data_IF_452488065681
#
_entry.id   IF_452488065681
#
_cell.length_a   1.000
_cell.length_b   1.000
_cell.length_c   1.000
_cell.angle_alpha   90.00
_cell.angle_beta   90.00
_cell.angle_gamma   90.00
#
_symmetry.space_group_name_H-M   'P 1'
#
loop_
_entity.id
_entity.type
_entity.pdbx_description
1 polymer ?
#
# COMPACT_ATOMS: atom_id res chain seq x y z
N UNK A 1 -12.27 -80.95 -32.35
CA UNK A 1 -11.78 -80.28 -33.53
C UNK A 1 -12.79 -79.28 -33.48
N UNK A 2 -11.80 -77.49 -33.69
CA UNK A 2 -11.07 -77.47 -33.28
C UNK A 2 -10.99 -75.54 -33.08
N UNK A 3 -10.39 -75.41 -31.92
CA UNK A 3 -9.36 -74.26 -31.76
C UNK A 3 -9.35 -72.92 -31.55
N UNK A 4 -9.79 -72.16 -30.90
CA UNK A 4 -9.73 -70.77 -30.47
C UNK A 4 -8.58 -70.05 -30.79
N UNK A 5 -8.13 -68.61 -30.96
CA UNK A 5 -7.15 -68.17 -30.75
C UNK A 5 -7.28 -66.53 -29.51
N UNK A 6 -6.70 -66.77 -28.25
CA UNK A 6 -6.36 -65.97 -27.85
C UNK A 6 -6.01 -64.34 -28.29
N UNK A 7 -6.11 -63.67 -28.17
CA UNK A 7 -4.99 -62.50 -28.36
C UNK A 7 -5.20 -61.54 -26.77
N UNK A 8 -3.58 -61.81 -26.47
CA UNK A 8 -2.92 -60.79 -25.62
C UNK A 8 -2.56 -59.44 -26.05
N UNK A 9 -2.78 -58.37 -25.40
CA UNK A 9 -1.72 -57.67 -26.07
C UNK A 9 -2.04 -56.61 -25.15
N UNK A 10 -0.42 -56.42 -24.52
CA UNK A 10 0.11 -55.71 -23.61
C UNK A 10 -0.68 -54.10 -23.54
N UNK A 11 -0.64 -53.13 -22.60
CA UNK A 11 -0.67 -51.89 -22.31
C UNK A 11 0.80 -51.61 -21.17
N UNK A 12 1.37 -50.88 -22.29
CA UNK A 12 2.36 -50.24 -21.56
C UNK A 12 1.85 -49.28 -20.25
N UNK A 13 2.26 -49.60 -19.43
CA UNK A 13 2.46 -48.50 -18.08
C UNK A 13 3.57 -47.32 -18.81
N UNK A 14 3.30 -46.10 -18.58
CA UNK A 14 4.25 -44.59 -18.96
C UNK A 14 3.74 -43.35 -18.09
N UNK A 15 4.95 -43.59 -16.42
CA UNK A 15 4.48 -43.10 -15.91
C UNK A 15 4.20 -40.97 -16.13
N UNK A 16 3.74 -40.87 -14.98
CA UNK A 16 3.17 -38.99 -15.25
C UNK A 16 4.93 -38.48 -15.10
N UNK A 17 4.97 -37.69 -16.31
CA UNK A 17 5.43 -35.96 -16.10
C UNK A 17 6.92 -36.03 -15.10
N UNK A 18 8.09 -36.09 -16.12
CA UNK A 18 8.98 -35.47 -16.08
C UNK A 18 8.79 -33.64 -16.37
N UNK A 19 8.98 -32.92 -15.33
CA UNK A 19 8.77 -31.97 -15.40
C UNK A 19 9.70 -31.15 -16.58
N UNK A 20 8.89 -29.75 -17.35
CA UNK A 20 10.02 -29.34 -17.82
C UNK A 20 10.68 -28.37 -17.13
N UNK A 21 12.15 -28.13 -17.23
CA UNK A 21 12.80 -26.89 -16.89
C UNK A 21 12.82 -25.97 -17.74
N UNK A 22 12.72 -25.06 -16.97
CA UNK A 22 12.60 -23.78 -17.30
C UNK A 22 13.31 -23.29 -18.70
N UNK A 23 12.90 -23.35 -19.75
CA UNK A 23 13.24 -22.20 -20.76
C UNK A 23 13.78 -21.18 -20.77
N UNK A 24 14.97 -19.89 -20.46
CA UNK A 24 15.39 -19.00 -20.33
C UNK A 24 14.38 -18.36 -21.51
N UNK A 25 13.82 -17.64 -20.81
CA UNK A 25 12.55 -16.74 -22.04
C UNK A 25 10.56 -16.66 -21.97
N UNK A 26 10.41 -17.78 -21.10
CA UNK A 26 9.05 -17.60 -21.18
C UNK A 26 8.37 -17.39 -19.64
N UNK A 27 8.53 -16.31 -20.01
CA UNK A 27 7.51 -15.54 -18.24
C UNK A 27 6.34 -16.21 -17.84
N UNK A 28 5.95 -17.08 -16.74
CA UNK A 28 5.32 -17.59 -16.55
C UNK A 28 3.90 -16.47 -16.77
N UNK A 29 2.29 -17.45 -16.98
CA UNK A 29 1.39 -16.58 -17.44
C UNK A 29 0.60 -16.35 -15.80
N UNK A 30 1.05 -16.52 -14.81
CA UNK A 30 0.38 -16.35 -13.83
C UNK A 30 0.59 -14.75 -13.19
N UNK A 31 2.32 -15.00 -13.69
CA UNK A 31 3.23 -13.76 -13.32
C UNK A 31 3.00 -12.67 -14.18
N UNK A 32 2.46 -12.83 -15.20
CA UNK A 32 2.37 -12.12 -16.83
C UNK A 32 0.90 -10.89 -15.69
N UNK A 33 0.23 -11.64 -15.11
CA UNK A 33 -0.90 -10.62 -14.47
C UNK A 33 -0.75 -9.58 -13.66
N UNK A 34 -0.21 -9.83 -12.92
CA UNK A 34 0.93 -8.97 -12.07
C UNK A 34 0.43 -7.34 -12.32
N UNK A 35 -0.04 -7.15 -11.40
CA UNK A 35 0.00 -4.99 -11.31
C UNK A 35 1.60 -5.09 -11.71
N UNK A 36 1.91 -3.68 -11.74
CA UNK A 36 2.68 -2.72 -12.18
C UNK A 36 3.34 -2.51 -10.89
N UNK A 37 2.61 -2.20 -9.72
CA UNK A 37 2.86 -2.23 -7.98
C UNK A 37 3.72 -3.17 -7.88
N UNK A 38 3.47 -4.40 -8.47
CA UNK A 38 4.26 -5.37 -7.46
C UNK A 38 5.96 -5.19 -8.43
N UNK A 39 6.50 -4.35 -9.45
CA UNK A 39 7.84 -4.31 -9.22
C UNK A 39 8.18 -2.77 -8.21
N UNK A 40 9.45 -3.42 -7.76
CA UNK A 40 9.71 -2.75 -6.80
C UNK A 40 11.06 -1.52 -7.64
N UNK A 41 11.42 -0.39 -6.46
CA UNK A 41 12.59 0.61 -6.98
C UNK A 41 13.58 0.13 -7.67
N UNK A 42 13.96 -0.93 -6.94
CA UNK A 42 15.50 -1.02 -7.52
C UNK A 42 15.03 -2.10 -9.37
N UNK A 43 14.05 -2.43 -9.32
CA UNK A 43 13.55 -3.47 -11.17
C UNK A 43 13.27 -1.48 -11.98
N UNK A 44 12.52 -0.82 -11.36
CA UNK A 44 12.28 0.62 -11.88
C UNK A 44 13.24 1.31 -12.20
N UNK A 45 13.94 1.23 -11.39
CA UNK A 45 15.51 2.06 -11.49
C UNK A 45 16.46 1.70 -12.48
N UNK A 46 16.34 0.53 -12.30
CA UNK A 46 17.44 -0.33 -13.73
C UNK A 46 16.64 -0.33 -15.37
N UNK A 47 15.48 -0.29 -15.19
CA UNK A 47 14.44 0.34 -16.38
C UNK A 47 14.80 1.36 -16.58
N UNK A 48 14.78 2.55 -15.89
CA UNK A 48 15.35 3.76 -16.35
C UNK A 48 17.08 3.48 -16.99
N UNK A 49 17.64 3.12 -16.28
CA UNK A 49 19.38 3.09 -16.77
C UNK A 49 19.34 2.80 -18.20
N UNK A 50 18.62 1.41 -18.38
CA UNK A 50 18.30 0.86 -20.09
C UNK A 50 17.87 2.00 -20.82
N UNK A 51 16.70 2.43 -20.40
CA UNK A 51 15.57 2.95 -21.82
C UNK A 51 16.32 4.48 -21.40
N UNK A 52 15.67 4.98 -20.52
CA UNK A 52 16.54 6.51 -20.58
C UNK A 52 17.56 7.03 -21.42
N UNK A 53 18.61 6.33 -21.63
CA UNK A 53 19.47 7.05 -23.02
C UNK A 53 18.98 7.09 -24.05
N UNK A 54 19.03 8.00 -24.58
CA UNK A 54 18.99 8.60 -26.43
C UNK A 54 19.90 7.55 -27.13
N UNK A 55 19.64 6.53 -28.21
CA UNK A 55 20.31 5.86 -28.57
C UNK A 55 19.54 5.81 -30.62
N UNK A 56 20.22 6.09 -31.05
CA UNK A 56 19.80 5.99 -32.51
C UNK A 56 18.99 4.67 -33.43
N UNK A 57 19.58 3.48 -32.51
CA UNK A 57 19.97 2.34 -33.05
C UNK A 57 19.37 1.34 -32.37
N UNK A 58 18.70 1.70 -30.99
CA UNK A 58 17.88 1.10 -29.64
C UNK A 58 16.73 2.01 -29.56
N UNK A 59 15.49 0.76 -29.87
CA UNK A 59 14.36 1.87 -29.08
C UNK A 59 14.77 1.95 -27.78
N UNK A 60 14.43 3.42 -27.11
CA UNK A 60 14.48 4.12 -26.03
C UNK A 60 12.80 4.07 -25.08
N UNK A 61 12.92 4.58 -24.53
CA UNK A 61 11.86 5.21 -23.33
C UNK A 61 10.29 5.79 -24.44
N UNK A 62 11.01 6.34 -25.30
CA UNK A 62 10.09 7.05 -26.29
C UNK A 62 9.27 5.77 -26.95
N UNK A 63 9.76 5.25 -27.43
CA UNK A 63 9.32 3.74 -28.63
C UNK A 63 8.46 3.54 -27.51
N UNK A 64 8.81 3.00 -26.02
CA UNK A 64 8.17 2.44 -24.98
C UNK A 64 6.76 3.50 -25.24
N UNK A 65 6.56 4.57 -24.50
CA UNK A 65 5.45 5.41 -24.64
C UNK A 65 4.51 5.97 -25.58
N UNK A 66 5.24 5.27 -26.89
CA UNK A 66 4.10 5.62 -28.14
C UNK A 66 3.55 4.25 -28.21
N UNK A 67 4.06 3.09 -28.04
CA UNK A 67 3.26 1.39 -28.55
C UNK A 67 2.82 1.80 -26.53
N UNK A 68 2.59 2.55 -25.60
CA UNK A 68 1.51 2.75 -24.72
C UNK A 68 0.56 3.89 -24.65
N UNK A 69 0.79 4.38 -26.40
CA UNK A 69 -0.42 5.29 -26.80
C UNK A 69 -0.24 6.87 -26.01
N UNK A 70 1.27 7.00 -25.71
CA UNK A 70 1.25 8.59 -25.11
C UNK A 70 1.39 9.39 -26.27
N UNK A 71 0.66 10.77 -26.20
CA UNK A 71 0.32 11.68 -27.38
C UNK A 71 1.84 12.39 -27.22
N UNK A 72 2.55 13.11 -28.44
CA UNK A 72 3.54 13.73 -28.32
C UNK A 72 3.95 14.73 -27.64
N UNK A 73 2.96 15.45 -26.98
CA UNK A 73 2.99 16.44 -25.96
C UNK A 73 3.31 15.79 -24.62
N UNK A 74 2.54 15.06 -24.21
CA UNK A 74 3.09 13.94 -23.27
C UNK A 74 4.29 13.53 -23.28
N UNK A 75 4.61 12.76 -24.34
CA UNK A 75 6.26 12.51 -24.56
C UNK A 75 6.86 13.57 -24.11
N UNK A 76 6.90 15.42 -24.68
CA UNK A 76 7.86 15.92 -24.33
C UNK A 76 7.29 16.54 -22.86
N UNK A 77 6.64 16.12 -22.34
CA UNK A 77 6.57 16.55 -20.95
C UNK A 77 7.23 16.04 -19.91
N UNK A 78 7.13 14.35 -20.11
CA UNK A 78 7.87 13.41 -19.72
C UNK A 78 9.42 13.91 -20.04
N UNK A 79 9.78 14.51 -21.18
CA UNK A 79 11.39 14.82 -21.20
C UNK A 79 12.21 15.25 -20.38
N UNK A 80 11.29 16.75 -19.85
CA UNK A 80 11.80 17.66 -19.23
C UNK A 80 11.61 16.76 -17.25
N UNK A 81 11.61 15.61 -17.22
CA UNK A 81 12.01 14.68 -15.71
C UNK A 81 13.04 14.14 -15.58
N UNK A 82 13.87 13.71 -14.57
CA UNK A 82 14.88 13.34 -14.21
C UNK A 82 14.82 11.54 -14.72
N UNK A 83 13.71 11.44 -14.65
CA UNK A 83 13.46 10.31 -14.55
C UNK A 83 12.37 9.78 -16.10
N UNK A 84 12.49 10.04 -16.92
CA UNK A 84 10.96 9.66 -18.16
C UNK A 84 10.55 8.80 -18.28
N UNK A 85 11.35 7.81 -17.73
CA UNK A 85 10.76 6.20 -17.78
C UNK A 85 10.37 5.53 -16.64
N UNK A 86 10.51 6.43 -15.10
CA UNK A 86 9.85 5.89 -13.73
C UNK A 86 8.42 6.64 -13.83
N UNK A 87 8.73 8.03 -14.44
CA UNK A 87 7.60 8.84 -14.43
C UNK A 87 5.79 8.10 -15.63
N UNK A 88 6.80 7.54 -16.63
CA UNK A 88 6.00 7.18 -17.46
C UNK A 88 5.46 5.55 -17.27
N UNK A 89 5.78 4.75 -15.97
CA UNK A 89 5.60 3.52 -15.50
C UNK A 89 4.42 4.05 -14.62
N UNK A 90 4.54 4.72 -13.72
CA UNK A 90 3.50 5.53 -12.67
C UNK A 90 2.18 6.07 -13.55
N UNK A 91 2.38 6.66 -14.64
CA UNK A 91 1.13 7.22 -15.61
C UNK A 91 0.75 6.29 -15.61
N UNK A 92 1.12 4.90 -16.71
CA UNK A 92 0.21 4.13 -17.35
C UNK A 92 -0.54 3.99 -16.39
N UNK A 93 0.24 3.33 -15.27
CA UNK A 93 -0.69 2.47 -14.02
C UNK A 93 -1.42 3.28 -13.70
N UNK A 94 -1.64 5.09 -13.84
CA UNK A 94 -2.85 5.54 -13.16
C UNK A 94 -4.00 5.81 -14.63
N UNK A 95 -3.40 5.70 -15.68
CA UNK A 95 -4.44 5.89 -16.95
C UNK A 95 -5.42 3.89 -17.02
N UNK A 96 -4.75 3.38 -16.60
CA UNK A 96 -4.86 1.68 -17.36
C UNK A 96 -4.82 1.42 -16.00
N UNK A 97 -5.99 1.43 -15.33
CA UNK A 97 -6.49 0.32 -13.67
C UNK A 97 -6.62 -0.69 -14.08
N UNK A 98 -6.22 -1.99 -13.95
CA UNK A 98 -5.80 -3.32 -14.62
C UNK A 98 -5.76 -3.38 -15.41
N UNK A 99 -4.61 -2.78 -16.43
CA UNK A 99 -4.45 -2.99 -17.86
C UNK A 99 -2.83 -2.57 -17.77
N UNK A 100 -2.22 -2.39 -16.74
CA UNK A 100 -0.30 -2.42 -17.02
C UNK A 100 -0.13 -3.22 -15.87
N UNK A 101 0.00 -4.22 -16.34
CA UNK A 101 0.57 -5.48 -15.85
C UNK A 101 2.25 -5.52 -16.27
N UNK A 102 2.74 -6.61 -15.54
CA UNK A 102 3.91 -6.71 -15.72
C UNK A 102 4.36 -7.50 -17.31
N UNK A 103 3.43 -8.96 -17.52
CA UNK A 103 3.52 -9.62 -18.35
C UNK A 103 3.16 -8.12 -19.70
N UNK A 104 2.12 -7.17 -19.57
CA UNK A 104 2.48 -6.58 -20.92
C UNK A 104 3.57 -5.50 -20.69
N UNK A 105 4.32 -5.24 -19.65
CA UNK A 105 5.33 -4.35 -19.99
C UNK A 105 6.81 -5.13 -20.99
N UNK A 106 6.78 -6.49 -20.42
CA UNK A 106 7.78 -7.79 -20.94
C UNK A 106 7.62 -7.94 -22.38
N UNK A 107 6.09 -7.89 -22.95
CA UNK A 107 5.75 -7.76 -23.93
C UNK A 107 6.17 -7.00 -25.31
N UNK A 108 5.47 -5.42 -24.64
CA UNK A 108 5.94 -4.42 -25.20
C UNK A 108 7.76 -3.75 -25.33
N UNK A 109 8.25 -4.48 -24.41
CA UNK A 109 9.71 -4.47 -24.24
C UNK A 109 10.40 -5.87 -25.57
N UNK A 110 9.84 -6.85 -25.81
CA UNK A 110 10.24 -8.07 -26.74
C UNK A 110 9.59 -6.88 -28.16
N UNK A 111 9.07 -6.79 -28.35
CA UNK A 111 8.40 -5.78 -29.43
C UNK A 111 9.40 -4.65 -29.99
N UNK A 112 9.79 -3.76 -28.87
CA UNK A 112 10.99 -2.98 -29.26
C UNK A 112 12.51 -3.67 -29.34
N UNK A 113 12.64 -4.98 -29.47
CA UNK A 113 13.71 -5.83 -29.39
C UNK A 113 14.46 -5.31 -28.41
N UNK A 114 14.51 -5.01 -27.05
CA UNK A 114 15.29 -4.18 -26.20
C UNK A 114 15.68 -5.98 -25.21
N UNK A 115 15.94 -7.14 -26.15
CA UNK A 115 16.52 -8.31 -25.31
C UNK A 115 17.28 -7.80 -24.11
N UNK A 116 18.15 -7.14 -24.52
CA UNK A 116 19.19 -6.74 -23.20
C UNK A 116 18.60 -6.74 -21.48
N UNK A 117 17.54 -5.58 -21.41
CA UNK A 117 16.73 -5.36 -20.58
C UNK A 117 16.04 -7.05 -20.18
N UNK A 118 15.59 -7.78 -20.99
CA UNK A 118 14.93 -8.61 -20.50
C UNK A 118 15.56 -9.74 -19.95
N UNK A 119 16.91 -9.64 -20.75
CA UNK A 119 17.37 -10.79 -20.17
C UNK A 119 18.60 -10.52 -18.57
N UNK A 120 18.47 -9.60 -18.09
CA UNK A 120 18.98 -8.93 -16.66
C UNK A 120 18.25 -8.74 -15.99
N UNK A 121 16.74 -8.31 -16.29
CA UNK A 121 16.01 -7.94 -15.35
C UNK A 121 15.38 -9.20 -14.89
N UNK A 122 15.06 -10.19 -15.97
CA UNK A 122 13.95 -10.99 -15.71
C UNK A 122 14.39 -11.95 -14.53
N UNK A 123 15.36 -12.32 -13.52
CA UNK A 123 15.59 -12.73 -12.04
C UNK A 123 15.12 -11.66 -11.26
N UNK A 124 15.12 -10.65 -11.10
CA UNK A 124 14.51 -9.75 -10.13
C UNK A 124 13.38 -8.95 -10.56
N UNK A 125 12.93 -9.23 -11.79
CA UNK A 125 11.14 -9.11 -12.34
C UNK A 125 10.07 -10.30 -11.09
N UNK A 126 10.72 -11.50 -11.81
CA UNK A 126 10.38 -12.65 -11.42
C UNK A 126 10.45 -12.64 -9.63
N UNK A 127 11.35 -12.51 -9.09
CA UNK A 127 11.31 -12.42 -7.57
C UNK A 127 10.56 -11.53 -7.20
N UNK A 128 10.24 -10.32 -7.70
CA UNK A 128 9.33 -9.08 -7.02
C UNK A 128 7.55 -9.64 -7.84
N UNK A 129 7.55 -9.93 -8.84
CA UNK A 129 6.51 -11.01 -8.95
C UNK A 129 5.87 -12.34 -7.94
N UNK A 130 6.63 -12.98 -7.75
CA UNK A 130 6.22 -14.41 -6.59
C UNK A 130 6.13 -13.70 -5.49
N UNK A 131 7.31 -12.31 -4.55
CA UNK A 131 7.23 -11.73 -3.73
C UNK A 131 5.62 -10.72 -3.42
N UNK A 132 5.47 -10.66 -4.07
CA UNK A 132 3.70 -9.84 -4.41
C UNK A 132 2.43 -10.88 -4.28
N UNK A 133 3.16 -12.16 -4.91
CA UNK A 133 1.90 -12.92 -4.78
C UNK A 133 1.58 -13.66 -3.43
N UNK A 134 2.61 -13.60 -2.71
CA UNK A 134 2.99 -13.68 -1.38
C UNK A 134 2.18 -13.52 -0.42
N UNK A 135 2.84 -11.86 -0.82
CA UNK A 135 1.99 -10.87 0.33
C UNK A 135 0.37 -10.87 0.03
N UNK A 136 0.27 -10.99 -1.37
CA UNK A 136 -1.03 -10.79 -1.47
C UNK A 136 -2.11 -12.26 -0.73
N UNK A 137 -1.31 -13.21 -0.63
CA UNK A 137 -2.25 -14.63 -0.19
C UNK A 137 -2.03 -14.56 1.26
N UNK A 138 -1.41 -13.87 1.88
CA UNK A 138 -0.72 -13.76 3.39
C UNK A 138 -2.27 -12.72 4.07
N UNK A 139 -2.02 -11.45 2.47
CA UNK A 139 -3.05 -10.58 2.99
C UNK A 139 -4.70 -11.05 3.06
N UNK A 140 -4.52 -12.24 2.07
CA UNK A 140 -6.07 -12.94 1.62
C UNK A 140 -6.15 -14.03 3.08
N UNK A 141 -5.36 -14.55 3.87
CA UNK A 141 -5.32 -15.58 5.03
C UNK A 141 -5.37 -14.80 6.26
N UNK A 142 -4.66 -13.56 6.35
CA UNK A 142 -5.08 -12.78 7.47
C UNK A 142 -6.14 -12.53 7.70
N UNK A 143 -6.77 -12.34 9.16
CA UNK A 143 -8.46 -12.10 8.99
C UNK A 143 -8.97 -10.74 8.87
N UNK A 144 -9.95 -10.51 7.61
CA UNK A 144 -10.06 -9.88 7.31
C UNK A 144 -10.44 -8.47 8.85
N UNK A 145 -9.39 -7.65 8.79
CA UNK A 145 -9.91 -6.40 9.97
C UNK A 145 -11.47 -5.98 9.62
N UNK A 146 -12.55 -6.42 10.72
CA UNK A 146 -13.81 -5.50 10.51
C UNK A 146 -13.66 -4.20 9.58
N UNK A 147 -14.52 -3.83 9.17
CA UNK A 147 -14.47 -2.44 8.35
C UNK A 147 -14.83 -1.11 9.44
N UNK A 148 -15.38 -2.00 10.59
CA UNK A 148 -15.46 -1.36 11.57
C UNK A 148 -13.73 -1.29 12.07
N UNK A 149 -13.06 -0.52 12.37
CA UNK A 149 -12.28 0.16 13.32
C UNK A 149 -13.08 1.41 13.64
N UNK A 150 -13.99 1.15 14.48
CA UNK A 150 -14.10 1.89 15.95
C UNK A 150 -13.19 2.30 16.78
N UNK A 151 -12.52 3.14 16.30
CA UNK A 151 -11.70 3.53 17.53
C UNK A 151 -12.13 3.58 18.88
N UNK A 152 -13.44 3.60 19.17
CA UNK A 152 -13.77 3.91 20.79
C UNK A 152 -14.94 3.11 20.99
N UNK A 153 -15.13 2.31 21.19
CA UNK A 153 -15.85 1.30 22.36
C UNK A 153 -14.97 0.74 23.24
N UNK A 154 -14.77 1.86 24.55
CA UNK A 154 -13.90 1.24 25.61
C UNK A 154 -14.82 -0.16 25.79
N UNK A 155 -13.91 -1.48 25.55
CA UNK A 155 -14.35 -2.55 26.34
C UNK A 155 -13.84 -3.32 27.63
N UNK A 156 -13.16 -2.25 28.15
CA UNK A 156 -12.60 -2.45 29.35
C UNK A 156 -12.95 -0.92 30.46
N UNK A 157 -13.77 -1.87 31.39
CA UNK A 157 -13.58 -1.00 32.43
C UNK A 157 -13.00 -0.15 33.35
N UNK A 158 -11.73 0.21 32.38
CA UNK A 158 -10.72 1.02 32.74
C UNK A 158 -10.75 2.32 32.51
N UNK A 159 -12.27 2.83 31.95
CA UNK A 159 -12.68 4.24 31.57
C UNK A 159 -13.70 5.03 32.43
N UNK A 160 -13.48 4.12 33.16
CA UNK A 160 -14.06 4.96 34.65
C UNK A 160 -13.50 6.16 35.31
N UNK A 161 -13.76 7.03 34.42
CA UNK A 161 -12.99 8.46 34.73
C UNK A 161 -12.10 8.74 33.62
N UNK A 162 -12.50 9.99 32.64
CA UNK A 162 -11.63 10.79 31.74
C UNK A 162 -10.51 11.80 32.70
N UNK A 163 -11.18 12.15 33.38
CA UNK A 163 -11.07 13.54 34.40
C UNK A 163 -10.39 12.82 36.01
N UNK A 164 -9.49 13.65 36.39
CA UNK A 164 -8.92 13.67 37.85
C UNK A 164 -9.90 13.64 38.91
N UNK A 165 -11.13 14.10 38.46
CA UNK A 165 -12.44 14.26 39.46
C UNK A 165 -13.33 13.78 38.80
N UNK A 166 -13.52 12.60 38.18
CA UNK A 166 -15.08 11.92 37.77
C UNK A 166 -14.65 10.47 38.77
N UNK A 167 -16.05 10.24 39.27
CA UNK A 167 -16.34 9.11 40.27
C UNK A 167 -15.82 8.12 39.56
N UNK A 168 -15.01 7.33 40.38
CA UNK A 168 -14.25 6.36 40.09
C UNK A 168 -15.13 4.72 39.63
N UNK A 169 -16.43 5.09 40.24
CA UNK A 169 -18.15 3.98 40.22
C UNK A 169 -18.75 4.98 38.74
N UNK A 170 -18.71 6.08 37.86
CA UNK A 170 -19.59 5.96 37.06
C UNK A 170 -20.73 7.06 37.28
N UNK A 171 -21.04 7.45 38.50
CA UNK A 171 -22.23 7.97 39.21
C UNK A 171 -21.87 9.30 38.74
N UNK A 172 -20.91 10.40 38.61
CA UNK A 172 -20.63 11.67 38.53
C UNK A 172 -19.97 11.97 37.50
N UNK A 173 -20.26 12.65 36.67
CA UNK A 173 -19.24 12.89 35.20
C UNK A 173 -18.96 14.23 35.54
N UNK A 174 -17.58 14.81 35.54
CA UNK A 174 -16.94 15.95 35.79
C UNK A 174 -17.51 17.15 34.02
N UNK A 175 -17.91 18.16 34.86
CA UNK A 175 -18.55 19.01 33.70
C UNK A 175 -17.44 20.06 33.16
N UNK A 176 -17.32 20.78 32.36
CA UNK A 176 -16.18 21.73 32.09
C UNK A 176 -17.32 22.56 30.98
N UNK A 177 -17.18 23.83 30.64
CA UNK A 177 -17.72 24.81 30.06
C UNK A 177 -16.85 25.30 28.47
N UNK A 178 -15.42 24.73 28.41
CA UNK A 178 -14.53 24.62 27.78
C UNK A 178 -13.65 23.71 27.77
N UNK A 179 -12.86 23.21 27.00
CA UNK A 179 -11.95 22.32 26.44
C UNK A 179 -10.81 23.69 25.74
N UNK A 180 -9.26 23.18 26.20
CA UNK A 180 -8.09 24.07 26.06
C UNK A 180 -6.79 23.20 25.23
N UNK A 181 -6.78 23.29 23.71
CA UNK A 181 -5.94 22.81 23.30
C UNK A 181 -4.49 23.88 23.13
N UNK A 182 -3.97 23.90 23.35
CA UNK A 182 -2.21 24.77 23.46
C UNK A 182 -0.99 23.87 23.16
N UNK A 183 -0.20 24.60 22.58
CA UNK A 183 1.11 24.19 22.78
C UNK A 183 2.26 25.11 23.88
N UNK A 184 3.32 24.11 23.71
CA UNK A 184 4.05 24.72 25.34
C UNK A 184 4.87 26.30 24.90
N UNK A 185 4.63 26.70 23.55
CA UNK A 185 5.32 28.16 24.17
C UNK A 185 4.16 28.90 24.45
N UNK A 186 2.56 28.68 24.34
CA UNK A 186 1.49 29.43 24.87
C UNK A 186 1.08 29.44 26.65
N UNK A 187 1.72 28.05 26.90
CA UNK A 187 1.20 28.20 28.48
C UNK A 187 1.87 29.20 29.24
N UNK A 188 2.20 30.32 29.36
CA UNK A 188 1.93 31.51 30.30
C UNK A 188 0.86 32.34 29.97
N UNK A 189 0.11 32.62 28.63
CA UNK A 189 -0.75 32.85 28.12
C UNK A 189 -2.09 32.34 28.40
N UNK A 190 -1.99 30.81 28.42
CA UNK A 190 -3.21 29.91 29.02
C UNK A 190 -3.11 30.14 30.07
N UNK A 191 -2.20 30.21 30.92
CA UNK A 191 -2.43 30.28 33.00
C UNK A 191 -3.08 31.40 33.08
N UNK A 192 -2.65 33.01 32.06
CA UNK A 192 -3.45 34.26 32.83
C UNK A 192 -5.12 33.95 32.11
N UNK A 193 -4.92 33.39 30.98
CA UNK A 193 -6.39 33.23 30.77
C UNK A 193 -7.44 32.11 31.70
N UNK A 194 -6.89 30.93 32.35
CA UNK A 194 -7.12 30.48 33.25
C UNK A 194 -7.75 30.88 34.58
N UNK A 195 -6.72 31.96 34.98
CA UNK A 195 -6.85 33.03 35.79
C UNK A 195 -7.93 34.10 35.53
N UNK A 196 -8.15 34.64 34.62
CA UNK A 196 -9.30 35.32 34.24
C UNK A 196 -10.59 35.01 33.95
N UNK A 197 -10.50 33.67 33.72
CA UNK A 197 -12.14 32.77 33.08
C UNK A 197 -12.68 32.22 34.12
N UNK A 198 -11.52 31.23 35.14
CA UNK A 198 -11.93 30.78 36.21
C UNK A 198 -11.94 31.15 37.51
N UNK A 199 -11.13 32.53 38.26
CA UNK A 199 -11.32 33.48 39.14
C UNK A 199 -12.35 34.68 39.42
N UNK A 200 -12.29 35.11 37.76
CA UNK A 200 -13.82 35.86 37.85
C UNK A 200 -15.02 35.96 37.95
N UNK A 201 -15.33 36.85 37.54
CA UNK A 201 -17.17 36.95 37.76
C UNK A 201 -17.75 36.19 36.34
N UNK A 202 -16.90 35.39 35.42
CA UNK A 202 -17.28 34.64 34.83
C UNK A 202 -17.59 32.87 34.99
N UNK A 203 -16.70 32.91 36.38
CA UNK A 203 -16.75 31.23 36.54
C UNK A 203 -17.23 30.25 35.44
N UNK A 204 -16.57 30.35 34.53
CA UNK A 204 -16.18 29.55 33.80
C UNK A 204 -15.39 28.15 34.23
N UNK A 205 -15.53 27.57 34.02
CA UNK A 205 -14.52 25.87 34.09
C UNK A 205 -14.10 25.25 32.91
N UNK A 206 -12.89 25.67 33.21
CA UNK A 206 -12.11 25.42 31.83
C UNK A 206 -11.44 23.71 32.07
N UNK A 207 -11.44 22.87 30.76
CA UNK A 207 -10.90 21.37 30.99
C UNK A 207 -8.77 21.83 30.18
N UNK A 208 -7.99 21.90 31.41
CA UNK A 208 -6.53 21.75 30.92
C UNK A 208 -6.27 20.48 30.82
N UNK A 209 -5.60 19.92 29.56
CA UNK A 209 -5.19 18.91 29.60
C UNK A 209 -4.67 18.30 30.44
N UNK A 210 -3.26 19.14 30.43
CA UNK A 210 -2.22 18.80 31.86
C UNK A 210 -2.63 19.03 33.05
N UNK A 211 -3.81 19.26 33.42
CA UNK A 211 -3.58 19.45 34.56
C UNK A 211 -5.04 18.38 35.09
N UNK A 212 -6.18 18.21 34.04
CA UNK A 212 -7.77 17.52 34.69
C UNK A 212 -8.15 16.30 34.09
N UNK A 213 -6.83 15.82 32.85
CA UNK A 213 -7.34 14.48 32.23
C UNK A 213 -6.39 13.41 32.86
N UNK A 214 -6.57 12.26 33.13
CA UNK A 214 -5.87 11.19 33.60
C UNK A 214 -4.69 10.63 33.08
N UNK A 215 -3.57 10.80 33.57
CA UNK A 215 -2.38 10.17 32.80
C UNK A 215 -2.97 8.61 32.30
N UNK A 216 -2.45 7.97 31.56
CA UNK A 216 -2.42 6.34 30.79
C UNK A 216 -3.03 6.28 29.68
N UNK A 217 -4.05 7.53 29.32
CA UNK A 217 -4.87 7.16 28.27
C UNK A 217 -4.18 8.22 26.88
N UNK A 218 -4.60 7.45 26.17
CA UNK A 218 -4.58 8.23 24.75
C UNK A 218 -5.20 9.58 24.35
N UNK A 219 -4.23 10.51 24.73
CA UNK A 219 -4.77 11.98 24.40
C UNK A 219 -5.78 12.27 23.58
N UNK A 220 -5.71 11.88 22.54
CA UNK A 220 -6.53 11.91 21.00
C UNK A 220 -8.06 11.61 21.52
N UNK A 221 -8.05 10.19 22.01
CA UNK A 221 -9.38 9.61 22.79
C UNK A 221 -10.10 10.18 23.80
N UNK A 222 -9.68 10.58 24.51
CA UNK A 222 -10.13 11.51 25.56
C UNK A 222 -10.65 12.96 25.06
N UNK A 223 -9.72 13.24 24.21
CA UNK A 223 -10.30 14.74 23.51
C UNK A 223 -11.56 14.88 22.71
N UNK A 224 -11.60 13.27 21.85
CA UNK A 224 -13.14 12.82 21.43
C UNK A 224 -13.38 12.61 21.71
N UNK A 225 -13.58 12.07 22.78
CA UNK A 225 -14.42 11.57 24.32
C UNK A 225 -15.45 12.54 24.41
N UNK A 226 -14.44 13.80 25.66
CA UNK A 226 -14.60 14.93 25.93
C UNK A 226 -15.59 15.76 25.39
N UNK A 227 -15.55 15.99 24.10
CA UNK A 227 -16.16 16.55 22.75
C UNK A 227 -17.20 15.90 22.51
N UNK A 228 -17.39 14.09 22.71
CA UNK A 228 -18.38 13.38 22.21
C UNK A 228 -19.84 13.55 22.94
N UNK A 229 -19.46 13.42 24.26
CA UNK A 229 -20.10 13.24 25.54
C UNK A 229 -20.83 14.21 26.07
N UNK A 230 -20.54 15.51 25.39
CA UNK A 230 -21.11 17.08 25.82
C UNK A 230 -21.80 17.68 24.68
#
# INVERSE_FOLDING_TARGET
MATAPASSGSTPDSAPGSTPGSAPGFFPPELAAVPMVALNYGVRRRLGLYLNPRTAAAADWTALAEELGCEYLEIRRLEALPDPTGALLDEWQSRCPGGATVGRLLELLRQLERHDVLVDLAASVEEDCKKYLKRKQQQAEQPLQVPAVDSSVPKTSELMGITTRDDPYGNGTELFDAFICYCQKDLQFVQEMIRELEQTEFKLKLCVFDRDVLPGTCVWSISGELIERR
#
